data_IF_113539155204
#
_entry.id   IF_113539155204
#
_cell.length_a   1.000
_cell.length_b   1.000
_cell.length_c   1.000
_cell.angle_alpha   90.00
_cell.angle_beta   90.00
_cell.angle_gamma   90.00
#
_symmetry.space_group_name_H-M   'P 1'
#
loop_
_entity.id
_entity.type
_entity.pdbx_description
1 polymer ?
#
# COMPACT_ATOMS: atom_id res chain seq x y z
N UNK A 1 -6.32 5.80 -20.42
CA UNK A 1 -7.24 5.13 -21.57
C UNK A 1 -8.09 6.33 -21.73
N UNK A 2 -8.18 6.11 -23.06
CA UNK A 2 -8.85 6.89 -24.01
C UNK A 2 -10.21 7.17 -23.52
N UNK A 3 -10.92 6.60 -23.48
CA UNK A 3 -12.73 6.80 -22.27
C UNK A 3 -12.71 7.67 -21.42
N UNK A 4 -12.39 7.00 -20.47
CA UNK A 4 -12.12 7.43 -19.06
C UNK A 4 -11.25 7.80 -18.05
N UNK A 5 -9.76 8.17 -19.08
CA UNK A 5 -8.74 9.27 -18.49
C UNK A 5 -8.01 7.91 -17.99
N UNK A 6 -8.25 7.17 -16.84
CA UNK A 6 -8.18 5.83 -16.04
C UNK A 6 -6.91 5.68 -16.94
N UNK A 7 -5.09 6.02 -15.80
CA UNK A 7 -3.88 4.92 -16.26
C UNK A 7 -4.29 3.50 -16.51
N UNK A 8 -3.50 3.31 -17.80
CA UNK A 8 -3.81 1.45 -17.89
C UNK A 8 -2.23 1.09 -18.19
N UNK A 9 -2.03 0.36 -17.15
CA UNK A 9 -0.94 -0.93 -16.91
C UNK A 9 0.08 -1.37 -18.49
N UNK A 10 0.79 -1.36 -18.37
CA UNK A 10 1.12 -1.84 -19.83
C UNK A 10 0.65 -3.22 -20.30
N UNK A 11 -0.01 -3.13 -21.68
CA UNK A 11 -0.74 -4.48 -21.98
C UNK A 11 -2.19 -4.32 -21.73
N UNK A 12 -3.02 -3.54 -21.21
CA UNK A 12 -4.55 -2.99 -21.04
C UNK A 12 -4.97 -2.38 -21.97
N UNK A 13 -5.77 -3.14 -22.69
CA UNK A 13 -7.03 -2.06 -23.32
C UNK A 13 -6.98 -1.19 -23.03
N UNK A 14 -7.34 -0.21 -24.38
CA UNK A 14 -8.68 0.98 -24.25
C UNK A 14 -10.39 0.52 -23.78
N UNK A 15 -10.64 0.89 -22.86
CA UNK A 15 -12.21 0.31 -22.66
C UNK A 15 -12.54 -0.81 -21.56
N UNK A 16 -11.24 -1.30 -21.66
CA UNK A 16 -11.18 -2.18 -20.53
C UNK A 16 -11.64 -2.03 -19.36
N UNK A 17 -11.57 -0.86 -18.14
CA UNK A 17 -11.55 -0.51 -17.23
C UNK A 17 -12.98 0.38 -16.72
N UNK A 18 -13.42 0.72 -18.18
CA UNK A 18 -14.80 1.03 -18.04
C UNK A 18 -15.93 1.13 -19.25
N UNK A 19 -15.76 -0.24 -19.75
CA UNK A 19 -16.53 -0.26 -20.98
C UNK A 19 -17.10 0.43 -21.99
N UNK A 20 -16.55 1.27 -22.47
CA UNK A 20 -15.91 1.96 -23.44
C UNK A 20 -17.06 2.77 -22.86
N UNK A 21 -16.98 3.84 -22.20
CA UNK A 21 -17.56 4.69 -21.52
C UNK A 21 -18.82 4.47 -20.91
N UNK A 22 -19.75 2.62 -20.87
CA UNK A 22 -20.54 2.69 -19.94
C UNK A 22 -20.63 2.65 -18.44
N UNK A 23 -19.45 2.74 -17.87
CA UNK A 23 -18.72 2.99 -16.62
C UNK A 23 -17.86 4.09 -16.35
N UNK A 24 -18.20 5.36 -15.73
CA UNK A 24 -17.34 6.46 -15.90
C UNK A 24 -17.39 6.70 -14.06
N UNK A 25 -16.28 6.41 -13.85
CA UNK A 25 -16.19 6.87 -12.29
C UNK A 25 -15.86 8.32 -12.57
N UNK A 26 -16.16 9.32 -11.33
CA UNK A 26 -15.44 10.10 -11.36
C UNK A 26 -13.80 9.90 -10.10
N UNK A 27 -12.82 10.86 -10.70
CA UNK A 27 -11.29 10.96 -10.40
C UNK A 27 -11.55 10.91 -9.19
N UNK A 28 -10.46 10.37 -8.02
CA UNK A 28 -10.20 10.32 -7.06
C UNK A 28 -9.75 11.85 -6.85
N UNK A 29 -10.14 12.46 -5.49
CA UNK A 29 -9.63 13.69 -5.16
C UNK A 29 -8.30 13.64 -5.22
N UNK A 30 -7.37 14.71 -5.75
CA UNK A 30 -6.06 14.57 -5.01
C UNK A 30 -5.29 14.50 -3.96
N UNK A 31 -4.56 13.68 -3.89
CA UNK A 31 -3.57 13.43 -2.44
C UNK A 31 -3.26 15.16 -1.95
N UNK A 32 -3.30 15.16 -0.82
CA UNK A 32 -3.12 16.57 0.00
C UNK A 32 -1.76 16.60 -0.21
N UNK A 33 -1.48 18.18 -0.32
CA UNK A 33 -0.18 18.88 -1.17
C UNK A 33 1.31 18.42 -0.66
N UNK A 34 0.86 18.44 0.89
CA UNK A 34 1.97 17.79 1.22
C UNK A 34 2.56 16.42 0.65
N UNK A 35 1.48 15.25 0.54
CA UNK A 35 2.19 13.87 0.03
C UNK A 35 2.47 14.53 -1.34
N UNK A 36 1.66 15.37 -2.12
CA UNK A 36 2.44 14.81 -3.34
C UNK A 36 3.70 15.57 -3.56
N UNK A 37 4.52 16.21 -2.86
CA UNK A 37 5.34 16.94 -2.89
C UNK A 37 6.65 15.69 -2.15
N UNK A 38 5.77 15.31 -1.00
CA UNK A 38 6.72 14.07 -0.78
C UNK A 38 7.19 12.78 -1.71
N UNK A 39 6.40 12.61 -2.52
CA UNK A 39 6.16 11.62 -3.13
C UNK A 39 6.68 12.15 -4.68
N UNK A 40 6.55 13.20 -5.29
CA UNK A 40 7.05 13.85 -6.52
C UNK A 40 8.06 14.09 -6.45
N UNK A 41 9.16 14.68 -5.20
CA UNK A 41 10.43 15.64 -5.00
C UNK A 41 11.33 14.88 -5.48
N UNK A 42 11.05 13.32 -4.65
CA UNK A 42 12.16 12.24 -5.34
C UNK A 42 11.80 11.17 -5.49
N UNK A 43 11.20 10.80 -6.68
CA UNK A 43 10.41 9.37 -6.95
C UNK A 43 11.32 8.49 -6.89
N UNK A 44 12.54 8.29 -6.90
CA UNK A 44 13.56 7.11 -6.64
C UNK A 44 13.28 6.82 -5.29
N UNK A 45 13.95 8.42 -4.45
CA UNK A 45 13.42 7.51 -2.70
C UNK A 45 11.83 7.20 -2.55
N UNK A 46 10.85 7.48 -3.31
CA UNK A 46 9.51 7.25 -2.79
C UNK A 46 9.25 5.82 -3.55
N UNK A 47 10.42 5.50 -4.82
CA UNK A 47 10.01 3.77 -4.92
C UNK A 47 10.77 2.85 -4.10
N UNK A 48 11.96 3.60 -3.79
CA UNK A 48 13.08 2.66 -2.53
C UNK A 48 12.19 2.64 -0.94
N UNK A 49 11.47 3.62 -1.04
CA UNK A 49 10.78 3.35 0.43
C UNK A 49 9.47 2.83 0.47
N UNK A 50 8.58 3.28 -1.01
CA UNK A 50 7.54 2.18 -1.59
C UNK A 50 7.59 0.91 -0.38
N UNK A 51 8.07 -0.33 -0.33
CA UNK A 51 7.94 -1.67 -0.03
C UNK A 51 7.94 -1.46 1.66
N UNK A 52 8.82 -0.43 2.18
CA UNK A 52 9.15 -0.60 3.61
C UNK A 52 7.73 0.23 4.50
N UNK A 53 7.49 1.07 3.85
CA UNK A 53 6.28 1.72 3.94
C UNK A 53 4.78 1.18 3.82
N UNK A 54 4.78 0.04 2.53
CA UNK A 54 4.00 -0.98 2.59
C UNK A 54 3.96 -1.85 4.02
N UNK A 55 5.12 -2.32 4.11
CA UNK A 55 5.47 -3.22 5.38
C UNK A 55 4.90 -2.50 6.89
N UNK A 56 5.03 -1.56 7.10
CA UNK A 56 4.61 -0.62 8.14
C UNK A 56 3.32 -0.37 8.49
N UNK A 57 2.56 0.05 7.61
CA UNK A 57 1.16 0.27 7.24
C UNK A 57 0.56 -0.46 6.37
N UNK A 58 0.68 -1.66 5.56
CA UNK A 58 -0.35 -2.45 5.38
C UNK A 58 -1.12 -3.62 6.22
N UNK A 59 -2.83 -2.97 6.49
CA UNK A 59 -3.30 -4.02 7.57
C UNK A 59 -4.04 -5.25 6.57
N UNK A 60 -3.79 -5.62 5.73
CA UNK A 60 -4.04 -6.97 5.01
C UNK A 60 -2.32 -7.77 4.57
N UNK A 61 -2.40 -8.70 4.65
CA UNK A 61 -1.29 -9.66 3.96
C UNK A 61 -2.02 -10.61 3.03
N UNK A 62 -0.91 -10.68 1.99
CA UNK A 62 -1.60 -11.55 1.15
C UNK A 62 -1.00 -12.52 1.07
N UNK A 63 -1.82 -13.49 1.77
CA UNK A 63 -1.67 -15.01 1.74
C UNK A 63 -1.33 -15.68 1.15
N UNK A 64 -0.36 -16.91 0.67
CA UNK A 64 -0.40 -17.82 0.00
C UNK A 64 -0.59 -19.28 0.33
N UNK A 65 -1.26 -20.20 0.27
CA UNK A 65 -1.56 -21.50 0.38
C UNK A 65 -0.65 -22.68 -0.46
N UNK A 66 0.74 -22.18 0.00
CA UNK A 66 1.64 -22.91 -1.01
C UNK A 66 3.04 -22.67 -0.59
N UNK A 67 3.99 -23.09 -1.76
CA UNK A 67 5.78 -23.00 -1.00
C UNK A 67 5.90 -22.09 -1.77
N UNK A 68 7.05 -21.09 -1.98
CA UNK A 68 7.35 -19.83 -2.27
C UNK A 68 8.74 -20.63 -3.36
N UNK A 69 8.84 -20.68 -4.58
CA UNK A 69 10.04 -21.43 -5.57
C UNK A 69 10.95 -20.13 -5.77
N UNK A 70 11.98 -20.31 -5.14
CA UNK A 70 12.97 -19.68 -6.25
C UNK A 70 13.66 -19.75 -7.84
N UNK A 71 12.92 -19.09 -8.67
CA UNK A 71 13.35 -19.66 -9.84
C UNK A 71 14.52 -19.34 -10.29
N UNK A 72 15.63 -19.79 -11.16
CA UNK A 72 17.11 -18.77 -11.23
C UNK A 72 16.82 -17.32 -12.47
N UNK A 73 17.48 -16.16 -12.03
CA UNK A 73 17.24 -15.36 -12.22
C UNK A 73 16.27 -14.70 -14.30
N UNK A 74 16.29 -13.59 -14.17
CA UNK A 74 15.78 -12.66 -13.19
C UNK A 74 14.56 -13.23 -12.28
N UNK A 75 14.57 -12.95 -11.03
CA UNK A 75 13.65 -12.16 -9.82
C UNK A 75 12.24 -12.77 -10.61
N UNK A 76 11.54 -14.10 -11.23
CA UNK A 76 10.57 -14.92 -11.03
C UNK A 76 10.45 -15.90 -9.73
N UNK A 77 9.04 -14.98 -8.45
CA UNK A 77 8.95 -16.16 -7.82
C UNK A 77 7.46 -16.39 -8.47
N UNK A 78 7.50 -17.86 -8.14
CA UNK A 78 6.62 -18.62 -8.86
C UNK A 78 5.30 -18.84 -7.43
N UNK A 79 3.99 -18.33 -7.35
CA UNK A 79 3.23 -18.52 -6.56
C UNK A 79 2.58 -19.61 -6.66
N UNK A 80 2.22 -20.79 -6.17
CA UNK A 80 1.62 -21.82 -6.35
C UNK A 80 0.33 -21.74 -5.47
N UNK A 81 -0.74 -21.73 -5.10
CA UNK A 81 -2.12 -21.80 -4.98
C UNK A 81 -2.72 -20.50 -4.81
N UNK A 82 -3.92 -20.66 -3.76
CA UNK A 82 -4.54 -19.28 -3.67
C UNK A 82 -4.56 -18.06 -3.00
N UNK A 83 -4.38 -17.35 -3.48
CA UNK A 83 -4.15 -15.54 -3.29
C UNK A 83 -4.92 -15.43 -2.65
N UNK A 84 -4.78 -14.87 -0.66
CA UNK A 84 -6.29 -14.59 -0.43
C UNK A 84 -5.89 -13.03 0.49
N UNK A 85 -6.69 -12.42 0.98
CA UNK A 85 -6.51 -11.42 1.50
C UNK A 85 -6.51 -11.65 3.30
N UNK A 86 -5.72 -11.83 4.50
CA UNK A 86 -5.44 -12.04 5.25
C UNK A 86 -5.57 -10.55 6.25
N UNK A 87 -6.85 -10.40 7.26
CA UNK A 87 -6.47 -9.70 8.42
C UNK A 87 -5.80 -10.28 9.24
N UNK A 88 -4.31 -9.56 9.26
CA UNK A 88 -3.74 -9.89 10.59
C UNK A 88 -4.36 -10.12 12.23
N UNK A 89 -4.10 -11.28 12.93
CA UNK A 89 -4.98 -11.04 14.30
C UNK A 89 -4.11 -9.81 15.23
N UNK A 90 -4.32 -9.37 15.68
CA UNK A 90 -3.87 -8.16 16.44
C UNK A 90 -3.59 -8.06 18.03
N UNK A 91 -3.63 -9.47 18.33
CA UNK A 91 -3.22 -10.02 19.68
C UNK A 91 -1.84 -10.89 19.29
N UNK A 92 -1.55 -11.32 18.04
CA UNK A 92 -0.33 -11.89 17.62
C UNK A 92 0.20 -11.27 17.07
N UNK A 93 1.61 -11.34 17.59
CA UNK A 93 2.58 -11.46 15.84
C UNK A 93 3.52 -9.60 16.04
N UNK A 94 3.88 -9.25 15.38
CA UNK A 94 4.42 -7.65 14.93
C UNK A 94 3.28 -7.41 13.81
N UNK A 95 2.61 -6.71 13.69
CA UNK A 95 2.12 -6.06 12.15
C UNK A 95 1.10 -4.58 12.55
N UNK A 96 1.05 -4.52 11.43
CA UNK A 96 0.63 -3.03 11.36
C UNK A 96 -0.35 -3.12 11.55
N UNK A 97 -1.48 -3.40 12.12
CA UNK A 97 -2.78 -3.04 12.85
C UNK A 97 -2.62 -3.01 14.19
N UNK A 98 -2.30 -4.34 14.85
CA UNK A 98 -1.33 -3.76 16.10
C UNK A 98 -0.83 -2.64 16.52
N UNK A 99 0.32 -2.40 15.93
CA UNK A 99 1.23 -0.98 15.97
C UNK A 99 0.24 0.24 15.86
N UNK A 100 -0.96 0.09 14.94
CA UNK A 100 -1.93 1.10 14.63
C UNK A 100 -2.73 1.10 15.75
N UNK A 101 -3.47 0.29 16.43
CA UNK A 101 -4.33 -0.16 17.67
C UNK A 101 -3.61 0.06 19.16
N UNK A 102 -2.31 -0.51 19.46
CA UNK A 102 -2.08 -0.04 20.79
C UNK A 102 -0.39 -0.31 20.89
N UNK A 103 -0.22 -0.22 19.59
CA UNK A 103 1.33 -0.15 20.16
C UNK A 103 2.32 0.76 18.88
N UNK A 104 2.50 1.97 18.71
CA UNK A 104 2.43 2.98 17.69
C UNK A 104 3.91 3.32 18.22
N UNK A 105 4.31 3.28 19.20
CA UNK A 105 5.96 3.28 19.29
C UNK A 105 6.93 2.55 18.46
N UNK A 106 6.35 0.96 18.54
CA UNK A 106 6.75 0.20 17.96
C UNK A 106 7.15 0.69 16.58
N UNK A 107 5.77 0.74 15.91
CA UNK A 107 5.99 1.01 14.37
C UNK A 107 6.87 2.31 14.07
N UNK A 108 7.35 3.03 15.10
CA UNK A 108 8.33 4.29 14.93
C UNK A 108 9.93 3.73 15.29
N UNK A 109 10.05 2.43 15.83
CA UNK A 109 11.17 1.84 16.29
C UNK A 109 11.40 0.82 14.84
N UNK A 110 10.43 0.14 14.13
CA UNK A 110 10.58 -0.18 13.11
C UNK A 110 11.08 0.59 11.82
N UNK A 111 10.34 1.63 11.81
CA UNK A 111 11.01 2.32 10.93
C UNK A 111 12.44 3.01 11.02
N UNK A 112 12.91 3.41 11.97
CA UNK A 112 13.98 3.84 12.48
C UNK A 112 15.12 2.28 11.90
N UNK A 113 14.73 1.47 12.34
CA UNK A 113 15.67 0.14 11.98
C UNK A 113 15.58 -0.34 10.40
N UNK A 114 14.66 0.02 9.68
CA UNK A 114 14.82 -0.16 8.10
C UNK A 114 15.13 1.06 7.44
N UNK A 115 15.77 2.62 8.02
CA UNK A 115 15.94 3.14 8.05
C UNK A 115 15.01 4.29 7.15
N UNK A 116 13.91 3.94 7.26
CA UNK A 116 12.74 4.85 6.81
C UNK A 116 12.81 6.29 7.18
N UNK A 117 12.85 7.41 6.12
CA UNK A 117 12.96 8.89 6.95
C UNK A 117 12.06 8.88 7.65
N UNK A 118 11.63 9.75 8.75
CA UNK A 118 10.38 10.32 9.18
C UNK A 118 9.56 11.28 8.77
N UNK A 119 9.88 12.04 7.82
CA UNK A 119 8.73 12.22 7.24
C UNK A 119 7.91 11.47 6.07
N UNK A 120 8.61 10.50 6.21
CA UNK A 120 7.77 9.48 5.05
C UNK A 120 6.68 8.72 6.25
N UNK A 121 7.25 8.04 6.96
CA UNK A 121 6.62 7.87 8.07
C UNK A 121 5.21 8.86 8.50
N UNK A 122 5.48 9.85 8.61
CA UNK A 122 4.79 11.17 9.05
C UNK A 122 3.22 11.12 8.49
N UNK A 123 3.85 11.56 7.21
CA UNK A 123 3.20 11.52 5.69
C UNK A 123 2.24 10.58 5.92
N UNK A 124 2.13 9.14 5.67
CA UNK A 124 1.54 8.16 5.61
C UNK A 124 0.85 8.45 6.36
N UNK A 125 1.11 8.11 8.04
CA UNK A 125 0.35 8.60 9.04
C UNK A 125 -0.72 9.28 9.13
N UNK A 126 -0.30 10.57 9.01
CA UNK A 126 -1.63 11.26 8.49
C UNK A 126 -2.96 11.36 7.49
N UNK A 127 -2.02 10.78 6.38
CA UNK A 127 -2.93 10.29 5.37
C UNK A 127 -4.22 9.64 5.85
N UNK A 128 -3.24 8.32 6.46
CA UNK A 128 -4.30 7.16 7.53
C UNK A 128 -5.20 7.94 8.08
N UNK A 129 -4.64 9.03 9.29
CA UNK A 129 -5.82 9.42 9.93
C UNK A 129 -6.85 10.37 9.67
N UNK A 130 -6.46 11.03 8.64
CA UNK A 130 -7.28 11.83 8.00
C UNK A 130 -8.38 11.59 6.83
N UNK A 131 -8.23 10.24 5.83
CA UNK A 131 -8.64 10.13 4.70
C UNK A 131 -8.87 8.89 5.19
N UNK A 132 -8.72 7.91 5.97
CA UNK A 132 -9.21 6.60 5.49
C UNK A 132 -10.29 6.24 6.64
N UNK A 133 -11.20 6.35 6.44
CA UNK A 133 -12.32 5.71 6.84
C UNK A 133 -12.58 5.02 7.56
N UNK A 134 -12.01 3.76 7.14
CA UNK A 134 -11.67 2.46 7.99
C UNK A 134 -11.03 2.68 9.41
N UNK A 135 -10.31 3.53 9.94
CA UNK A 135 -9.01 3.71 10.75
C UNK A 135 -10.30 4.61 11.58
N UNK A 136 -10.69 5.44 10.86
CA UNK A 136 -11.78 6.27 11.87
C UNK A 136 -12.57 5.28 12.67
N UNK A 137 -12.99 4.05 11.91
CA UNK A 137 -14.01 3.30 12.48
C UNK A 137 -13.48 2.42 13.57
N UNK A 138 -12.14 2.10 13.32
CA UNK A 138 -11.52 1.10 14.36
C UNK A 138 -11.13 1.89 15.90
N UNK A 139 -10.80 3.37 15.65
CA UNK A 139 -10.90 3.77 17.14
C UNK A 139 -11.83 4.50 17.47
N UNK A 140 -12.95 3.63 17.59
CA UNK A 140 -14.42 3.74 18.44
C UNK A 140 -15.07 2.49 18.84
#
# INVERSE_FOLDING_TARGET
>A
CQFCGCLLLQGEKHGWCCREEQYTLTPLPPYPIHLQTLFTQSPQDASFYSRKLNQLFCFSTIGVSGSFQHLPIPANIAISGRVYHQLRDVNTGQNSMRWFLYEEEERNRQAVEQQVPIQYVNGIRWLLNNVNSFLLHLRH
#
